data_IF_555008967390
#
_entry.id   IF_555008967390
#
_cell.length_a   1.000
_cell.length_b   1.000
_cell.length_c   1.000
_cell.angle_alpha   90.00
_cell.angle_beta   90.00
_cell.angle_gamma   90.00
#
_symmetry.space_group_name_H-M   'P 1'
#
loop_
_entity.id
_entity.type
_entity.pdbx_description
1 polymer ?
#
# COMPACT_ATOMS: atom_id res chain seq x y z
N UNK A 1 7.44 -1.72 -23.43
CA UNK A 1 7.78 -2.28 -22.00
C UNK A 1 8.16 -2.52 -20.80
N UNK A 2 7.23 -1.30 -20.42
CA UNK A 2 7.14 -0.86 -19.02
C UNK A 2 6.69 -2.03 -17.68
N UNK A 3 5.32 -2.68 -18.34
CA UNK A 3 4.90 -3.44 -17.92
C UNK A 3 5.07 -4.94 -17.40
N UNK A 4 6.04 -5.51 -18.33
CA UNK A 4 7.33 -6.40 -18.38
C UNK A 4 8.24 -6.05 -17.05
N UNK A 5 8.55 -4.76 -17.53
CA UNK A 5 9.78 -4.26 -16.12
C UNK A 5 9.47 -4.22 -15.29
N UNK A 6 7.90 -3.97 -15.02
CA UNK A 6 7.04 -4.18 -13.58
C UNK A 6 6.87 -5.45 -12.65
N UNK A 7 6.76 -6.43 -13.71
CA UNK A 7 6.58 -7.82 -13.66
C UNK A 7 7.88 -7.94 -13.11
N UNK A 8 9.34 -7.70 -13.89
CA UNK A 8 10.69 -8.30 -13.57
C UNK A 8 10.87 -7.67 -12.49
N UNK A 9 10.74 -6.46 -11.87
CA UNK A 9 11.11 -5.82 -10.58
C UNK A 9 10.48 -6.37 -9.53
N UNK A 10 8.62 -6.58 -9.67
CA UNK A 10 8.05 -7.52 -8.82
C UNK A 10 8.21 -8.96 -8.67
N UNK A 11 9.36 -9.56 -9.62
CA UNK A 11 9.73 -10.93 -9.33
C UNK A 11 10.56 -11.20 -7.98
N UNK A 12 10.23 -12.78 -7.14
CA UNK A 12 10.72 -12.83 -6.17
C UNK A 12 12.39 -13.22 -6.73
N UNK A 13 12.99 -14.05 -6.90
CA UNK A 13 13.85 -14.36 -7.62
C UNK A 13 14.81 -12.89 -7.90
N UNK A 14 14.29 -11.60 -8.76
CA UNK A 14 14.76 -10.47 -9.00
C UNK A 14 15.40 -9.82 -7.25
N UNK A 15 14.52 -9.45 -6.42
CA UNK A 15 14.43 -9.04 -5.26
C UNK A 15 15.56 -10.38 -4.38
N UNK A 16 15.71 -11.22 -4.33
CA UNK A 16 16.60 -12.39 -4.06
C UNK A 16 18.55 -12.37 -5.07
N UNK A 17 18.03 -10.87 -6.03
CA UNK A 17 19.40 -10.76 -6.63
C UNK A 17 19.52 -12.12 -7.51
N UNK A 18 19.20 -13.15 -7.59
CA UNK A 18 18.74 -14.44 -8.48
C UNK A 18 19.04 -14.50 -10.35
N UNK A 19 19.46 -13.27 -10.60
CA UNK A 19 19.07 -12.87 -11.57
C UNK A 19 20.27 -13.33 -12.74
N UNK A 20 20.65 -14.65 -13.16
CA UNK A 20 21.55 -15.33 -14.12
C UNK A 20 21.11 -14.72 -15.20
N UNK A 21 21.89 -15.09 -16.30
CA UNK A 21 21.70 -14.49 -17.63
C UNK A 21 20.78 -15.05 -18.66
N UNK A 22 20.28 -16.64 -18.12
CA UNK A 22 18.81 -17.22 -18.53
C UNK A 22 17.73 -16.67 -17.32
N UNK A 23 17.49 -15.67 -16.73
CA UNK A 23 16.39 -15.52 -15.66
C UNK A 23 15.25 -15.35 -16.36
N UNK A 24 15.29 -14.39 -17.66
CA UNK A 24 14.22 -13.93 -18.24
C UNK A 24 13.43 -15.51 -18.87
N UNK A 25 14.61 -16.42 -19.68
CA UNK A 25 14.52 -17.22 -20.57
C UNK A 25 13.63 -18.31 -19.55
N UNK A 26 13.85 -18.46 -18.01
CA UNK A 26 13.30 -19.16 -17.32
C UNK A 26 11.97 -19.21 -16.61
N UNK A 27 11.77 -17.75 -16.14
CA UNK A 27 10.45 -17.03 -15.63
C UNK A 27 9.46 -17.16 -16.90
N UNK A 28 9.90 -16.77 -17.96
CA UNK A 28 8.65 -16.91 -19.24
C UNK A 28 9.53 -17.31 -20.18
N UNK A 29 9.68 -19.05 -20.58
CA UNK A 29 9.73 -19.23 -21.41
C UNK A 29 9.05 -19.59 -22.95
N UNK A 30 7.99 -19.42 -22.54
CA UNK A 30 7.02 -18.84 -23.90
C UNK A 30 7.00 -17.67 -24.30
N UNK A 31 7.18 -16.58 -23.72
CA UNK A 31 7.34 -15.30 -23.27
C UNK A 31 6.25 -14.42 -22.47
N UNK A 32 6.29 -13.34 -22.18
CA UNK A 32 5.89 -12.37 -21.55
C UNK A 32 4.30 -12.19 -22.39
N UNK A 33 2.95 -12.28 -21.31
CA UNK A 33 2.06 -11.97 -22.13
C UNK A 33 1.48 -11.26 -20.73
N UNK A 34 0.91 -9.80 -21.19
CA UNK A 34 0.47 -9.02 -19.57
C UNK A 34 -1.26 -9.77 -19.43
N UNK A 35 -1.48 -10.33 -20.34
CA UNK A 35 -3.48 -10.52 -19.77
C UNK A 35 -3.09 -12.48 -19.23
N UNK A 36 -1.77 -13.11 -19.32
CA UNK A 36 -1.13 -14.54 -18.33
C UNK A 36 -1.21 -14.01 -17.20
N UNK A 37 -0.32 -12.80 -16.34
CA UNK A 37 0.12 -12.61 -15.58
C UNK A 37 -0.86 -11.85 -14.66
N UNK A 38 -1.88 -11.30 -15.57
CA UNK A 38 -3.28 -10.95 -14.34
C UNK A 38 -3.71 -12.03 -13.79
N UNK A 39 -4.05 -11.71 -12.54
CA UNK A 39 -4.90 -12.68 -11.67
C UNK A 39 -6.62 -12.13 -12.10
N UNK A 40 -7.05 -13.68 -12.36
CA UNK A 40 -8.28 -12.81 -13.28
C UNK A 40 -9.64 -12.74 -12.03
N UNK A 41 -9.54 -11.71 -11.52
CA UNK A 41 -10.04 -11.51 -10.20
C UNK A 41 -10.16 -10.16 -9.28
N UNK A 42 -11.13 -9.61 -9.34
CA UNK A 42 -11.01 -8.14 -8.33
C UNK A 42 -9.79 -8.77 -7.49
N UNK A 43 -8.79 -7.36 -7.34
CA UNK A 43 -7.83 -8.00 -5.90
C UNK A 43 -8.29 -8.76 -4.55
N UNK A 44 -7.40 -9.49 -4.04
CA UNK A 44 -8.44 -10.18 -2.85
C UNK A 44 -8.69 -8.76 -1.47
N UNK A 45 -7.68 -7.77 -1.78
CA UNK A 45 -8.02 -6.52 -1.27
C UNK A 45 -9.52 -5.94 -1.12
N UNK A 46 -9.86 -5.97 -2.26
CA UNK A 46 -11.41 -4.90 -2.65
C UNK A 46 -12.24 -6.42 -2.19
N UNK A 47 -11.95 -7.68 -2.50
CA UNK A 47 -12.82 -8.64 -2.31
C UNK A 47 -12.92 -8.73 -0.32
N UNK A 48 -12.37 -8.54 0.23
CA UNK A 48 -11.79 -8.61 2.12
C UNK A 48 -12.66 -7.13 2.18
N UNK A 49 -12.30 -6.32 1.53
CA UNK A 49 -12.95 -4.67 1.94
C UNK A 49 -14.27 -4.80 2.04
N UNK A 50 -15.05 -5.77 0.64
CA UNK A 50 -16.52 -5.78 0.46
C UNK A 50 -16.97 -6.42 1.54
N UNK A 51 -16.17 -7.85 1.78
CA UNK A 51 -16.69 -8.67 2.92
C UNK A 51 -16.37 -8.30 4.41
N UNK A 52 -15.88 -7.11 4.52
CA UNK A 52 -15.81 -6.26 5.92
C UNK A 52 -16.90 -5.27 6.09
N UNK A 53 -17.19 -5.01 5.14
CA UNK A 53 -18.57 -3.82 4.35
C UNK A 53 -19.74 -4.68 4.87
N UNK A 54 -20.00 -5.98 4.58
CA UNK A 54 -21.34 -6.66 5.00
C UNK A 54 -21.49 -7.19 6.28
N UNK A 55 -20.22 -7.27 6.63
CA UNK A 55 -19.62 -7.96 8.04
C UNK A 55 -19.65 -6.77 9.19
N UNK A 56 -19.99 -5.43 8.59
CA UNK A 56 -20.01 -4.33 9.43
C UNK A 56 -18.81 -4.59 10.45
N UNK A 57 -17.53 -4.98 9.91
CA UNK A 57 -16.66 -4.84 10.43
C UNK A 57 -15.49 -3.69 10.28
N UNK A 58 -16.21 -2.45 10.34
CA UNK A 58 -15.77 -0.97 10.14
C UNK A 58 -15.34 -1.14 11.21
N UNK A 59 -14.39 -0.27 11.49
CA UNK A 59 -13.38 -0.12 12.90
C UNK A 59 -14.62 0.34 14.19
N UNK A 60 -15.19 -0.36 14.94
CA UNK A 60 -15.31 0.20 16.14
C UNK A 60 -14.11 0.51 16.72
N UNK A 61 -14.32 1.38 17.47
CA UNK A 61 -13.15 2.49 17.80
C UNK A 61 -12.34 1.22 18.77
N UNK A 62 -11.93 0.54 18.22
CA UNK A 62 -10.55 0.11 19.43
C UNK A 62 -9.88 1.04 19.51
N UNK A 63 -10.13 1.86 20.88
CA UNK A 63 -9.07 2.68 21.54
C UNK A 63 -8.21 1.79 22.04
N UNK A 64 -7.43 1.40 20.89
CA UNK A 64 -5.83 1.37 20.89
C UNK A 64 -5.56 2.54 22.67
N UNK A 65 -4.98 1.66 23.71
CA UNK A 65 -4.62 1.80 25.20
C UNK A 65 -3.77 3.36 25.13
N UNK A 66 -3.38 4.14 23.85
CA UNK A 66 -2.95 5.35 23.50
C UNK A 66 -3.79 6.49 23.20
N UNK A 67 -5.33 6.24 22.74
CA UNK A 67 -6.29 7.44 22.52
C UNK A 67 -7.26 7.19 23.64
N UNK A 68 -7.73 6.94 25.06
CA UNK A 68 -8.61 7.49 25.56
C UNK A 68 -8.47 8.90 26.62
N UNK A 69 -8.16 9.65 25.85
CA UNK A 69 -8.26 10.82 26.57
C UNK A 69 -7.99 11.64 25.22
N UNK A 70 -8.98 12.34 24.96
CA UNK A 70 -9.38 13.66 24.27
C UNK A 70 -11.10 13.57 24.16
N UNK A 71 -12.19 13.70 24.82
CA UNK A 71 -12.69 14.43 25.31
C UNK A 71 -12.91 15.76 24.00
N UNK A 72 -13.83 16.05 23.13
CA UNK A 72 -14.11 16.59 22.03
C UNK A 72 -14.16 18.38 22.72
N UNK A 73 -13.21 18.74 23.54
CA UNK A 73 -13.39 19.75 23.91
C UNK A 73 -11.57 20.29 24.47
N UNK A 74 -11.13 21.25 23.76
CA UNK A 74 -9.63 21.80 23.94
C UNK A 74 -8.46 21.08 23.59
N UNK A 75 -8.00 20.60 22.64
CA UNK A 75 -7.20 19.97 21.44
C UNK A 75 -6.28 21.95 21.35
N UNK A 76 -5.78 21.71 22.49
CA UNK A 76 -4.18 22.98 22.07
C UNK A 76 -3.28 22.27 21.02
N UNK A 77 -3.06 23.83 20.56
CA UNK A 77 -2.01 23.04 19.11
C UNK A 77 -1.34 22.30 19.58
N UNK A 78 -1.09 21.32 18.42
CA UNK A 78 -0.13 19.48 18.53
C UNK A 78 0.56 20.22 18.36
N UNK A 79 1.59 19.59 19.86
CA UNK A 79 2.83 20.00 19.80
C UNK A 79 4.16 20.36 19.05
N UNK A 80 3.95 19.19 17.94
CA UNK A 80 4.84 18.24 17.02
C UNK A 80 4.43 19.20 15.70
N UNK A 81 3.06 20.06 15.77
CA UNK A 81 2.93 21.00 14.04
C UNK A 81 3.91 22.10 13.60
N UNK A 82 4.68 21.76 13.18
CA UNK A 82 5.87 21.94 12.39
C UNK A 82 5.33 23.56 11.54
N UNK A 83 4.33 23.99 11.77
CA UNK A 83 3.24 25.35 10.88
C UNK A 83 3.64 25.99 12.06
N UNK A 84 3.40 25.43 13.55
CA UNK A 84 3.50 26.73 15.08
C UNK A 84 4.71 27.65 14.26
N UNK A 85 5.61 27.14 13.87
CA UNK A 85 6.72 28.65 13.47
C UNK A 85 6.88 29.06 12.35
N UNK A 86 6.11 28.83 11.44
CA UNK A 86 6.09 29.82 10.26
C UNK A 86 5.19 31.06 10.03
N UNK A 87 5.78 31.66 10.98
CA UNK A 87 5.00 33.24 10.38
C UNK A 87 5.58 33.72 9.02
N UNK A 88 4.81 33.22 8.15
CA UNK A 88 5.04 34.17 7.02
C UNK A 88 3.86 35.25 6.88
N UNK A 89 4.91 36.60 7.02
CA UNK A 89 4.31 37.72 6.90
C UNK A 89 4.47 37.99 5.00
N UNK A 90 3.23 37.97 4.44
CA UNK A 90 2.92 38.57 3.26
C UNK A 90 3.39 40.07 3.17
N UNK A 91 4.33 40.91 2.38
CA UNK A 91 3.86 42.25 1.99
C UNK A 91 2.26 42.02 1.09
#
# INVERSE_FOLDING_TARGET
>A
NIEFLGDVVSHPGFAAAETTTDFISRCWPDGWSADANREPGPPAAVLLAAAAEQLSLHRSGVATSAGAALDEEDVGPDPYNPFLTLSRSFP
#
